data_IF_170505738010
#
_entry.id   IF_170505738010
#
_cell.length_a   1.000
_cell.length_b   1.000
_cell.length_c   1.000
_cell.angle_alpha   90.00
_cell.angle_beta   90.00
_cell.angle_gamma   90.00
#
_symmetry.space_group_name_H-M   'P 1'
#
loop_
_entity.id
_entity.type
_entity.pdbx_description
1 polymer ?
#
# COMPACT_ATOMS: atom_id res chain seq x y z
N UNK A 1 -7.84 15.58 27.92
CA UNK A 1 -6.26 15.58 27.53
C UNK A 1 -5.81 14.36 26.99
N UNK A 2 -6.49 14.19 25.61
CA UNK A 2 -5.57 13.30 24.56
C UNK A 2 -5.62 13.72 22.94
N UNK A 3 -5.21 14.42 22.77
CA UNK A 3 -5.33 14.30 21.00
C UNK A 3 -4.32 13.45 20.92
N UNK A 4 -4.71 12.30 20.28
CA UNK A 4 -3.81 11.38 19.67
C UNK A 4 -3.86 12.48 17.82
N UNK A 5 -2.56 12.42 17.86
CA UNK A 5 -2.32 13.16 16.64
C UNK A 5 -2.16 11.96 15.54
N UNK A 6 -2.92 11.18 15.04
CA UNK A 6 -3.34 10.53 14.20
C UNK A 6 -2.97 10.82 12.75
N UNK A 7 -1.23 10.69 12.47
CA UNK A 7 -0.90 10.75 11.48
C UNK A 7 -1.26 10.01 10.48
N UNK A 8 -2.11 11.07 9.37
CA UNK A 8 -2.57 10.20 8.28
C UNK A 8 -1.89 9.32 7.13
N UNK A 9 -2.24 8.04 7.08
CA UNK A 9 -1.83 6.94 6.52
C UNK A 9 -2.01 6.58 5.25
N UNK A 10 -0.92 6.80 4.15
CA UNK A 10 -0.61 6.68 2.52
C UNK A 10 -0.14 5.35 2.49
N UNK A 11 -0.58 4.78 1.76
CA UNK A 11 -0.54 3.22 1.59
C UNK A 11 -0.27 3.87 -0.05
N UNK A 12 1.00 3.33 -0.85
CA UNK A 12 1.40 3.10 -1.74
C UNK A 12 1.93 1.92 -2.39
N UNK A 13 1.28 1.75 -3.92
CA UNK A 13 0.95 0.56 -4.60
C UNK A 13 1.92 0.89 -5.87
N UNK A 14 2.75 -0.49 -6.16
CA UNK A 14 3.39 -0.40 -7.16
C UNK A 14 2.71 -0.69 -8.61
N UNK A 15 3.38 -0.18 -9.44
CA UNK A 15 3.13 -1.07 -11.36
C UNK A 15 3.51 -2.50 -11.55
N UNK A 16 3.03 -2.76 -12.70
CA UNK A 16 3.67 -4.25 -12.65
C UNK A 16 4.76 -4.50 -12.72
N UNK A 17 5.11 -5.41 -12.92
CA UNK A 17 6.89 -5.43 -12.34
C UNK A 17 7.84 -4.66 -11.82
N UNK A 18 7.08 -3.80 -10.79
CA UNK A 18 8.50 -3.25 -10.03
C UNK A 18 8.04 -4.00 -8.81
N UNK A 19 8.64 -2.98 -7.68
CA UNK A 19 8.14 -3.87 -6.52
C UNK A 19 8.30 -2.09 -5.82
N UNK A 20 7.67 -2.67 -4.20
CA UNK A 20 7.50 -1.08 -3.44
C UNK A 20 8.82 -0.57 -3.03
N UNK A 21 10.25 -0.81 -3.63
CA UNK A 21 11.25 0.16 -3.76
C UNK A 21 11.21 0.99 -4.68
N UNK A 22 10.41 1.07 -5.73
CA UNK A 22 10.25 2.26 -6.70
C UNK A 22 9.56 3.74 -5.65
N UNK A 23 8.95 3.31 -4.20
CA UNK A 23 8.44 4.38 -3.55
C UNK A 23 9.39 4.91 -2.33
N UNK A 24 10.44 4.39 -2.42
CA UNK A 24 11.48 4.31 -1.09
C UNK A 24 12.05 6.34 -1.15
N UNK A 25 11.91 6.87 -2.17
CA UNK A 25 12.11 8.55 -1.96
C UNK A 25 10.51 9.47 -1.86
N UNK A 26 9.42 9.01 -1.84
CA UNK A 26 8.15 9.01 -1.07
C UNK A 26 8.19 8.46 -0.12
N UNK A 27 8.21 7.30 0.61
CA UNK A 27 8.12 7.00 1.72
C UNK A 27 9.06 8.02 2.42
N UNK A 28 10.57 8.28 2.31
CA UNK A 28 11.41 9.30 2.94
C UNK A 28 10.77 10.75 3.43
N UNK A 29 9.91 10.95 2.41
CA UNK A 29 9.49 12.22 1.69
C UNK A 29 8.64 12.24 3.25
N UNK A 30 7.45 11.44 2.99
CA UNK A 30 6.49 11.73 3.41
C UNK A 30 6.63 11.09 4.86
N UNK A 31 7.46 10.11 5.71
CA UNK A 31 7.61 9.86 6.88
C UNK A 31 7.77 10.68 8.11
N UNK A 32 8.02 12.14 7.91
CA UNK A 32 8.68 12.99 8.45
C UNK A 32 6.77 13.74 8.89
N UNK A 33 5.18 13.48 8.52
CA UNK A 33 4.24 14.10 8.26
C UNK A 33 3.17 13.22 8.17
N UNK A 34 3.43 11.64 8.10
CA UNK A 34 2.77 10.74 7.54
C UNK A 34 2.85 9.01 7.92
N UNK A 35 2.13 8.43 7.74
CA UNK A 35 2.46 6.95 8.13
C UNK A 35 2.39 6.69 6.48
N UNK A 36 3.75 6.85 5.91
CA UNK A 36 3.69 6.02 4.48
C UNK A 36 4.17 4.66 4.35
N UNK A 37 3.46 3.58 3.98
CA UNK A 37 3.46 2.17 3.82
C UNK A 37 3.39 1.89 2.52
N UNK A 38 4.48 1.14 1.75
CA UNK A 38 4.79 0.80 0.83
C UNK A 38 4.80 -1.04 0.91
N UNK A 39 3.80 -1.31 0.05
CA UNK A 39 4.39 -3.17 -0.22
C UNK A 39 4.78 -3.88 -1.33
N UNK A 40 4.97 -4.92 -1.06
CA UNK A 40 5.07 -5.78 -2.60
C UNK A 40 4.08 -5.88 -2.94
N UNK A 41 3.56 -6.23 -3.96
CA UNK A 41 1.88 -6.42 -4.33
C UNK A 41 2.06 -7.83 -4.53
N UNK A 42 1.03 -9.00 -4.20
CA UNK A 42 1.44 -10.23 -4.09
C UNK A 42 2.04 -10.95 -5.96
N UNK A 43 3.17 -11.97 -5.83
CA UNK A 43 3.79 -12.21 -6.63
C UNK A 43 4.88 -11.46 -7.21
N UNK A 44 5.23 -10.19 -6.37
CA UNK A 44 6.32 -9.06 -6.92
C UNK A 44 7.52 -8.83 -5.87
N UNK A 45 8.17 -9.15 -5.73
CA UNK A 45 9.31 -8.56 -4.72
C UNK A 45 9.39 -9.73 -3.56
N UNK A 46 9.29 -9.12 -2.20
CA UNK A 46 9.46 -10.24 -1.29
C UNK A 46 7.85 -10.83 -1.44
N UNK A 47 6.83 -10.14 -1.88
CA UNK A 47 5.41 -10.94 -1.33
C UNK A 47 5.12 -12.37 -3.06
N UNK A 48 4.76 -13.38 -1.62
CA UNK A 48 4.80 -14.88 -3.02
C UNK A 48 3.51 -14.32 -3.58
N UNK A 49 3.37 -15.52 -4.67
CA UNK A 49 1.88 -15.20 -5.49
C UNK A 49 0.77 -15.37 -4.36
N UNK A 50 0.85 -16.91 -3.80
CA UNK A 50 -0.11 -17.04 -2.62
C UNK A 50 -1.14 -18.05 -3.49
N UNK A 51 -2.05 -18.64 -3.54
CA UNK A 51 -3.28 -19.12 -3.66
C UNK A 51 -4.10 -17.99 -4.23
N UNK A 52 -4.47 -18.77 -5.22
CA UNK A 52 -5.64 -18.00 -6.13
C UNK A 52 -4.60 -17.65 -7.37
N UNK A 53 -5.97 -16.65 -8.51
CA UNK A 53 -5.84 -15.95 -9.99
C UNK A 53 -4.85 -15.01 -9.71
N UNK A 54 -4.62 -13.94 -8.47
CA UNK A 54 -4.42 -13.03 -8.84
C UNK A 54 -5.32 -11.81 -9.40
N UNK A 55 -6.35 -12.24 -9.26
CA UNK A 55 -7.28 -10.85 -9.95
C UNK A 55 -7.65 -9.63 -9.27
N UNK A 56 -7.88 -8.47 -10.29
CA UNK A 56 -7.96 -7.09 -9.33
C UNK A 56 -8.56 -7.01 -8.09
N UNK A 57 -9.84 -7.75 -8.37
CA UNK A 57 -10.32 -7.86 -6.67
C UNK A 57 -9.72 -8.68 -5.67
N UNK A 58 -8.99 -9.65 -5.78
CA UNK A 58 -7.67 -10.47 -4.99
C UNK A 58 -6.73 -9.25 -4.65
N UNK A 59 -6.09 -8.69 -5.07
CA UNK A 59 -5.03 -7.77 -5.22
C UNK A 59 -5.66 -6.53 -4.29
N UNK A 60 -7.04 -6.05 -4.57
CA UNK A 60 -7.94 -4.86 -3.79
C UNK A 60 -7.72 -5.86 -2.28
N UNK A 61 -8.34 -6.98 -1.73
CA UNK A 61 -8.89 -7.79 -0.64
C UNK A 61 -7.40 -7.62 -0.35
N UNK A 62 -6.28 -8.11 -0.44
CA UNK A 62 -4.69 -7.65 0.00
C UNK A 62 -4.53 -6.26 0.37
N UNK A 63 -5.20 -6.06 0.08
CA UNK A 63 -4.92 -4.33 0.10
C UNK A 63 -5.60 -3.87 1.65
N UNK A 64 -7.11 -4.18 1.58
CA UNK A 64 -7.93 -3.97 2.82
C UNK A 64 -7.28 -4.67 3.47
N UNK A 65 -6.68 -5.69 4.00
CA UNK A 65 -6.20 -6.85 4.24
C UNK A 65 -4.69 -5.83 5.48
N UNK A 66 -4.46 -5.05 3.96
CA UNK A 66 -2.84 -4.30 4.55
C UNK A 66 -3.45 -3.45 5.46
N UNK A 67 -4.06 -2.20 4.74
CA UNK A 67 -5.01 -1.45 5.53
C UNK A 67 -5.51 -1.37 7.22
N UNK A 68 -6.02 -3.21 7.17
CA UNK A 68 -6.43 -3.44 8.18
C UNK A 68 -5.24 -3.87 9.68
N UNK A 69 -4.21 -4.57 9.17
CA UNK A 69 -3.22 -4.78 9.53
C UNK A 69 -2.33 -3.36 10.72
N UNK A 70 -2.55 -2.05 9.48
CA UNK A 70 -1.88 -0.69 9.96
C UNK A 70 -2.79 -0.02 10.73
N UNK A 71 -3.97 -0.73 10.87
CA UNK A 71 -5.08 0.34 11.66
C UNK A 71 -5.05 1.59 10.55
N UNK A 72 -5.14 2.01 9.75
CA UNK A 72 -4.85 2.95 8.86
C UNK A 72 -6.04 4.25 8.75
N UNK A 73 -7.04 4.04 9.31
CA UNK A 73 -8.54 4.50 9.17
C UNK A 73 -8.43 4.99 8.01
N UNK A 74 -9.23 6.41 7.42
CA UNK A 74 -9.23 6.72 6.40
C UNK A 74 -7.62 6.89 6.07
N UNK A 75 -7.47 6.35 4.98
CA UNK A 75 -6.17 6.27 4.16
C UNK A 75 -6.06 6.93 2.94
N UNK A 76 -4.62 7.42 2.67
CA UNK A 76 -4.81 8.26 1.02
C UNK A 76 -4.09 6.89 0.38
N UNK A 77 -4.80 6.11 -0.35
CA UNK A 77 -4.30 5.63 -1.37
C UNK A 77 -3.48 6.08 -2.91
N UNK A 78 -2.51 5.60 -3.20
CA UNK A 78 -1.78 6.35 -4.20
C UNK A 78 -0.67 5.58 -5.47
N UNK A 79 -1.55 4.57 -6.29
CA UNK A 79 -1.05 3.54 -6.77
C UNK A 79 -0.61 4.81 -8.55
N UNK A 80 0.27 3.94 -8.94
CA UNK A 80 0.38 4.07 -10.77
C UNK A 80 -0.01 2.72 -11.49
N UNK A 81 -0.30 2.73 -12.77
CA UNK A 81 -0.56 2.05 -13.81
C UNK A 81 -1.28 0.49 -12.95
N UNK A 82 -1.17 -0.59 -12.84
CA UNK A 82 -1.86 -1.78 -12.18
C UNK A 82 -2.01 -1.11 -10.67
N UNK A 83 -1.17 -0.46 -9.90
CA UNK A 83 -0.75 0.06 -8.47
C UNK A 83 -2.42 0.86 -8.73
N UNK A 84 -2.75 1.87 -9.52
CA UNK A 84 -3.72 2.82 -9.56
C UNK A 84 -5.12 1.78 -9.82
N UNK A 85 -4.84 0.51 -10.25
CA UNK A 85 -6.35 -0.05 -10.93
C UNK A 85 -6.35 -0.99 -10.08
N UNK A 86 -5.78 -1.11 -8.91
CA UNK A 86 -6.27 -1.86 -7.33
C UNK A 86 -6.75 -0.68 -6.55
N UNK A 87 -6.50 0.61 -7.02
CA UNK A 87 -6.92 1.93 -5.31
C UNK A 87 -8.12 2.20 -5.86
N UNK A 88 -8.81 2.08 -7.29
CA UNK A 88 -10.15 2.53 -7.84
C UNK A 88 -11.45 2.01 -7.01
#
# INVERSE_FOLDING_TARGET
MHALNCASTAILIHGLSDTREVWSRQVKALGPSMNAVAYDVRGFGASPVGAGDGTVDQMADDLAQIMSVHDSGPAWLVGFSMGGVIAQ
#
